data_IF_810838387537
#
_entry.id   IF_810838387537
#
_cell.length_a   1.000
_cell.length_b   1.000
_cell.length_c   1.000
_cell.angle_alpha   90.00
_cell.angle_beta   90.00
_cell.angle_gamma   90.00
#
_symmetry.space_group_name_H-M   'P 1'
#
loop_
_entity.id
_entity.type
_entity.pdbx_description
1 polymer ?
#
# COMPACT_ATOMS: atom_id res chain seq x y z
N UNK A 1 -0.27 -5.53 -15.85
CA UNK A 1 0.00 -5.03 -14.67
C UNK A 1 0.63 -3.78 -15.26
N UNK A 2 0.12 -2.74 -14.71
CA UNK A 2 0.16 -1.43 -15.14
C UNK A 2 0.77 -0.85 -13.54
N UNK A 3 1.80 -0.27 -13.23
CA UNK A 3 2.31 -0.38 -12.22
C UNK A 3 2.58 1.73 -11.93
N UNK A 4 2.34 2.28 -10.93
CA UNK A 4 1.83 3.82 -10.73
C UNK A 4 3.13 3.58 -9.65
N UNK A 5 4.22 3.96 -9.85
CA UNK A 5 4.98 4.26 -8.39
C UNK A 5 4.49 5.65 -7.72
N UNK A 6 4.46 5.95 -6.48
CA UNK A 6 3.91 6.99 -5.62
C UNK A 6 4.80 7.20 -4.35
N UNK A 7 5.87 8.15 -4.91
CA UNK A 7 6.99 8.68 -4.03
C UNK A 7 5.86 9.37 -2.99
N UNK A 8 6.58 8.83 -1.65
CA UNK A 8 5.63 9.60 -0.38
C UNK A 8 7.61 10.08 0.54
N UNK A 9 7.72 11.22 0.16
CA UNK A 9 8.89 12.16 1.37
C UNK A 9 7.66 13.07 1.83
N UNK A 10 9.00 13.89 3.29
CA UNK A 10 9.03 14.64 4.14
C UNK A 10 7.76 15.24 4.62
N UNK A 11 6.49 15.33 4.03
CA UNK A 11 5.00 15.37 4.19
C UNK A 11 4.46 14.26 4.26
N UNK A 12 3.82 13.95 5.49
CA UNK A 12 2.31 12.79 5.32
C UNK A 12 1.87 12.78 4.58
N UNK A 13 2.77 12.44 2.94
CA UNK A 13 1.29 12.28 2.11
C UNK A 13 1.30 10.57 2.32
N UNK A 14 -0.48 10.54 2.55
CA UNK A 14 -1.47 9.79 2.22
C UNK A 14 -1.51 9.08 1.37
N UNK A 15 -0.76 8.11 0.77
CA UNK A 15 -0.38 7.57 -0.74
C UNK A 15 -2.09 6.75 -0.94
N UNK A 16 -2.92 7.65 -1.15
CA UNK A 16 -4.56 6.79 -1.17
C UNK A 16 -4.45 5.83 -2.00
N UNK A 17 -4.44 4.89 -2.30
CA UNK A 17 -4.77 3.70 -3.36
C UNK A 17 -6.13 3.66 -3.30
N UNK A 18 -6.71 4.61 -4.47
CA UNK A 18 -7.91 4.21 -4.73
C UNK A 18 -8.58 3.38 -4.97
N UNK A 19 -10.42 3.28 -4.44
CA UNK A 19 -11.02 2.09 -5.14
C UNK A 19 -11.04 1.66 -6.01
N UNK A 20 -10.71 0.34 -6.78
CA UNK A 20 -11.08 -0.10 -7.95
C UNK A 20 -11.30 -1.29 -8.08
N UNK A 21 -13.14 -1.12 -8.43
CA UNK A 21 -14.55 -2.54 -8.84
C UNK A 21 -13.59 -4.00 -9.65
N UNK A 22 -12.29 -3.53 -10.30
CA UNK A 22 -12.22 -4.31 -11.13
C UNK A 22 -10.88 -4.78 -10.58
N UNK A 23 -10.01 -4.33 -9.49
CA UNK A 23 -8.78 -4.67 -9.06
C UNK A 23 -9.11 -6.63 -8.41
N UNK A 24 -8.15 -7.46 -8.81
CA UNK A 24 -8.25 -8.70 -8.35
C UNK A 24 -7.11 -8.89 -7.51
N UNK A 25 -5.92 -8.58 -7.18
CA UNK A 25 -5.38 -8.28 -6.50
C UNK A 25 -4.37 -6.88 -5.84
N UNK A 26 -4.03 -7.25 -4.49
CA UNK A 26 -3.61 -5.78 -4.31
C UNK A 26 -1.61 -6.02 -3.88
N UNK A 27 -0.58 -5.32 -4.36
CA UNK A 27 0.48 -5.63 -3.84
C UNK A 27 1.60 -4.55 -3.77
N UNK A 28 1.95 -4.63 -2.00
CA UNK A 28 2.75 -3.67 -1.91
C UNK A 28 4.28 -3.71 -1.49
N UNK A 29 5.03 -3.50 -1.80
CA UNK A 29 6.70 -3.51 -2.12
C UNK A 29 7.27 -2.12 -1.21
N UNK A 30 7.89 -3.02 -0.44
CA UNK A 30 8.95 -2.27 0.76
C UNK A 30 10.30 -2.10 0.22
N UNK A 31 10.83 -1.43 -0.85
CA UNK A 31 11.71 -1.25 -1.22
C UNK A 31 13.04 -0.42 -0.32
N UNK A 32 12.56 -0.05 0.72
CA UNK A 32 13.49 0.37 2.04
C UNK A 32 14.30 -0.11 2.21
N UNK A 33 15.84 0.02 3.03
CA UNK A 33 16.56 -0.63 3.41
C UNK A 33 16.28 -0.79 4.96
N UNK A 34 15.41 0.42 5.65
CA UNK A 34 15.52 0.34 7.34
C UNK A 34 13.83 1.43 7.01
N UNK A 35 12.88 1.12 6.41
CA UNK A 35 11.56 2.03 6.90
C UNK A 35 10.82 0.63 6.80
N UNK A 36 9.34 1.18 8.10
CA UNK A 36 8.26 0.10 7.53
C UNK A 36 7.21 1.05 7.62
N UNK A 37 6.74 0.66 6.72
CA UNK A 37 5.49 0.75 6.12
C UNK A 37 4.28 0.55 6.37
N UNK A 38 3.38 1.49 6.80
CA UNK A 38 1.92 0.81 7.67
C UNK A 38 1.03 1.32 6.74
N UNK A 39 0.45 -0.20 6.68
CA UNK A 39 -1.30 0.32 5.58
C UNK A 39 -2.40 0.07 6.36
N UNK A 40 -3.04 0.43 5.61
CA UNK A 40 -4.63 0.31 6.18
C UNK A 40 -5.91 0.33 5.44
N UNK A 41 -6.72 -0.28 5.44
CA UNK A 41 -7.92 -0.61 4.48
C UNK A 41 -9.25 1.02 4.83
N UNK A 42 -9.40 2.28 4.19
CA UNK A 42 -9.93 3.13 4.50
C UNK A 42 -8.81 4.48 4.14
N UNK A 43 -9.33 5.22 5.11
CA UNK A 43 -8.82 6.78 5.18
C UNK A 43 -8.07 7.10 6.05
N UNK A 44 -7.73 6.74 7.29
CA UNK A 44 -7.07 6.83 8.02
C UNK A 44 -5.87 5.93 8.98
N UNK A 45 -4.58 6.20 8.58
CA UNK A 45 -3.56 5.00 9.04
C UNK A 45 -2.09 5.97 9.72
N UNK A 46 -1.94 5.16 10.72
CA UNK A 46 -0.75 5.20 11.89
C UNK A 46 -0.32 4.17 11.95
N UNK A 47 1.04 4.56 12.76
CA UNK A 47 1.71 3.51 13.38
C UNK A 47 0.88 2.31 14.47
N UNK A 48 0.01 2.77 15.25
CA UNK A 48 -0.71 2.25 15.80
C UNK A 48 -1.69 1.40 15.48
N UNK A 49 -1.97 1.39 14.39
CA UNK A 49 -3.49 0.96 13.73
C UNK A 49 -3.22 0.27 12.13
N UNK A 50 -2.08 0.45 11.68
CA UNK A 50 -1.84 -0.36 10.26
C UNK A 50 -0.64 -1.75 10.70
N UNK A 51 -1.06 -2.27 9.47
CA UNK A 51 -0.26 -3.15 9.46
C UNK A 51 0.92 -3.03 8.52
N UNK A 52 2.02 -3.50 9.31
CA UNK A 52 3.74 -3.36 9.24
C UNK A 52 4.05 -3.83 8.51
N UNK A 53 4.27 -3.34 6.99
CA UNK A 53 5.84 -3.92 5.85
C UNK A 53 6.59 -3.39 6.61
N UNK A 54 7.93 -4.13 7.37
CA UNK A 54 9.21 -4.04 7.32
C UNK A 54 9.84 -4.05 6.59
N UNK A 55 11.00 -3.65 6.80
CA UNK A 55 11.92 -3.54 5.29
C UNK A 55 12.65 -4.03 4.52
N UNK A 56 12.41 -4.31 3.94
CA UNK A 56 12.43 -5.54 2.28
C UNK A 56 11.34 -6.59 2.09
N UNK A 57 10.44 -6.29 3.10
CA UNK A 57 8.97 -6.77 3.41
C UNK A 57 8.23 -6.60 2.11
N UNK A 58 6.91 -7.45 1.79
CA UNK A 58 5.74 -7.11 1.05
C UNK A 58 5.02 -7.86 1.81
N UNK A 59 3.39 -6.96 1.39
CA UNK A 59 2.04 -7.64 1.37
C UNK A 59 1.63 -8.11 0.01
N UNK A 60 0.93 -9.24 0.01
CA UNK A 60 0.37 -9.08 -1.28
C UNK A 60 -1.22 -10.16 -1.02
N UNK A 61 -2.13 -9.64 -1.71
CA UNK A 61 -3.65 -9.63 -1.16
C UNK A 61 -4.30 -10.33 -2.36
N UNK A 62 -5.09 -11.52 -2.66
CA UNK A 62 -5.55 -11.85 -3.84
C UNK A 62 -7.61 -11.46 -3.53
N UNK A 63 -8.11 -11.56 -4.40
CA UNK A 63 -9.79 -11.40 -4.61
C UNK A 63 -9.66 -13.02 -3.74
N UNK A 64 -9.68 -13.46 -4.39
CA UNK A 64 -9.77 -15.32 -3.75
C UNK A 64 -9.59 -15.56 -2.13
N UNK A 65 -8.73 -14.68 -1.61
CA UNK A 65 -8.59 -14.61 -0.08
C UNK A 65 -9.29 -13.52 0.61
N UNK A 66 -9.30 -12.53 0.30
CA UNK A 66 -9.49 -10.98 1.17
C UNK A 66 -10.78 -10.75 0.56
N UNK A 67 -11.80 -11.18 -0.56
CA UNK A 67 -12.75 -10.40 -1.27
C UNK A 67 -12.88 -9.31 -1.45
N UNK A 68 -13.96 -8.41 -0.81
CA UNK A 68 -13.82 -7.66 -1.77
C UNK A 68 -12.87 -6.48 -0.53
N UNK A 69 -12.23 -6.50 -0.49
CA UNK A 69 -11.55 -5.60 0.79
C UNK A 69 -10.52 -5.31 0.12
N UNK A 70 -10.15 -6.45 -1.36
CA UNK A 70 -9.30 -5.91 -2.09
C UNK A 70 -8.97 -4.33 -3.41
N UNK A 71 -10.54 -4.42 -3.45
CA UNK A 71 -10.62 -3.47 -4.21
C UNK A 71 -11.09 -2.13 -3.48
N UNK A 72 -11.04 -2.18 -2.28
CA UNK A 72 -11.62 -0.88 -1.19
C UNK A 72 -10.48 -0.10 -1.39
N UNK A 73 -10.49 1.24 -0.76
CA UNK A 73 -9.00 2.22 -0.53
C UNK A 73 -8.54 1.67 0.55
N UNK A 74 -7.46 2.14 0.24
CA UNK A 74 -5.87 2.28 1.20
C UNK A 74 -5.08 3.06 1.49
N UNK A 75 -4.96 3.12 2.62
CA UNK A 75 -3.98 4.52 3.23
C UNK A 75 -2.78 4.16 3.64
N UNK A 76 -1.81 4.52 2.83
CA UNK A 76 -0.26 4.32 3.82
C UNK A 76 0.15 5.03 3.98
N UNK A 77 1.67 4.97 4.92
CA UNK A 77 2.50 5.92 5.84
C UNK A 77 3.96 5.56 5.87
N UNK A 78 4.61 5.47 5.76
CA UNK A 78 6.23 5.44 6.28
C UNK A 78 6.19 6.12 7.67
N UNK A 79 7.43 5.04 8.31
CA UNK A 79 7.70 5.45 9.84
C UNK A 79 9.31 6.58 9.38
N UNK A 80 9.35 6.87 8.12
CA UNK A 80 10.96 7.02 7.61
C UNK A 80 10.99 8.53 6.49
N UNK A 81 11.11 9.75 6.97
CA UNK A 81 10.39 10.64 5.68
C UNK A 81 10.91 10.38 4.21
N UNK A 82 11.75 9.61 3.64
CA UNK A 82 12.22 9.64 2.70
C UNK A 82 12.29 7.79 1.66
N UNK A 83 11.49 7.36 2.15
CA UNK A 83 11.00 6.40 1.83
C UNK A 83 10.32 5.99 0.72
N UNK A 84 10.97 5.79 -1.11
CA UNK A 84 10.05 5.40 -1.59
C UNK A 84 9.09 4.02 -1.79
N UNK A 85 7.48 5.08 -1.76
CA UNK A 85 6.27 3.49 -1.98
C UNK A 85 6.46 3.46 -3.07
N UNK A 86 6.08 1.62 -3.72
CA UNK A 86 5.89 1.52 -4.84
C UNK A 86 4.52 0.77 -5.11
N UNK A 87 3.65 1.24 -5.09
CA UNK A 87 2.40 0.53 -5.16
C UNK A 87 1.84 -0.18 -6.75
N UNK A 88 1.85 -1.46 -6.64
CA UNK A 88 1.40 -2.15 -7.91
C UNK A 88 -0.28 -2.94 -8.11
N UNK A 89 -0.66 -2.17 -8.90
CA UNK A 89 -2.04 -2.33 -9.32
C UNK A 89 -2.29 -3.64 -10.23
N UNK A 90 -2.66 -4.43 -10.00
CA UNK A 90 -3.37 -5.23 -10.76
C UNK A 90 -4.58 -5.57 -12.00
N UNK A 91 -5.33 -4.65 -12.63
CA UNK A 91 -6.34 -4.50 -13.27
C UNK A 91 -6.72 -6.22 -14.23
N UNK A 92 -7.45 -6.67 -14.41
CA UNK A 92 -7.80 -7.32 -15.25
C UNK A 92 -8.06 -6.69 -16.75
N UNK A 93 -7.74 -6.87 -17.51
CA UNK A 93 -8.20 -6.64 -19.00
C UNK A 93 -9.32 -7.37 -19.58
#
# INVERSE_FOLDING_TARGET
MTSTPHIIGTTIDIGTIKPDQTRMSLAVFNKHGTATLYIKEGGEVSAENGIPIYAKGNLSLNFIEDGETVREQWSMISDTATTNIVVFEGTKQ
#
